data_IF_483232222197
#
_entry.id   IF_483232222197
#
_cell.length_a   1.000
_cell.length_b   1.000
_cell.length_c   1.000
_cell.angle_alpha   90.00
_cell.angle_beta   90.00
_cell.angle_gamma   90.00
#
_symmetry.space_group_name_H-M   'P 1'
#
loop_
_entity.id
_entity.type
_entity.pdbx_description
1 polymer ?
#
# COMPACT_ATOMS: atom_id res chain seq x y z
N UNK A 1 17.05 -19.32 36.85
CA UNK A 1 18.30 -18.50 35.54
C UNK A 1 16.64 -17.92 34.89
N UNK A 2 15.99 -17.40 34.78
CA UNK A 2 14.81 -16.93 33.63
C UNK A 2 15.54 -15.95 32.46
N UNK A 3 15.47 -16.70 31.31
CA UNK A 3 15.81 -16.53 30.26
C UNK A 3 14.36 -15.28 29.89
N UNK A 4 14.63 -14.29 29.62
CA UNK A 4 14.09 -13.16 29.25
C UNK A 4 14.17 -13.45 28.04
N UNK A 5 12.89 -14.17 27.18
CA UNK A 5 13.07 -13.93 25.86
C UNK A 5 11.96 -12.83 25.60
N UNK A 6 12.76 -11.41 25.20
CA UNK A 6 12.23 -10.54 24.87
C UNK A 6 12.03 -10.84 23.68
N UNK A 7 10.74 -10.59 23.20
CA UNK A 7 9.58 -10.99 21.99
C UNK A 7 10.88 -9.78 21.04
N UNK A 8 10.67 -10.17 20.32
CA UNK A 8 11.53 -9.09 18.80
C UNK A 8 10.73 -8.72 17.73
N UNK A 9 9.24 -8.96 18.14
CA UNK A 9 8.27 -9.06 17.49
C UNK A 9 7.68 -7.37 17.64
N UNK A 10 8.23 -6.36 18.44
CA UNK A 10 8.32 -4.78 18.57
C UNK A 10 8.39 -4.09 17.77
N UNK A 11 9.42 -4.23 17.00
CA UNK A 11 10.19 -3.18 16.09
C UNK A 11 10.14 -3.23 14.34
N UNK A 12 9.09 -3.72 13.96
CA UNK A 12 9.25 -2.88 12.43
C UNK A 12 7.91 -1.89 12.32
N UNK A 13 8.42 -1.04 13.40
CA UNK A 13 7.81 0.48 12.72
C UNK A 13 8.19 0.54 11.64
N UNK A 14 7.98 0.14 10.48
CA UNK A 14 8.40 0.72 9.15
C UNK A 14 8.46 2.04 9.26
N UNK A 15 9.34 2.79 9.21
CA UNK A 15 9.24 4.58 9.07
C UNK A 15 8.71 4.53 7.54
N UNK A 16 7.70 4.90 7.15
CA UNK A 16 6.87 5.24 6.21
C UNK A 16 7.16 6.52 6.15
N UNK A 17 8.14 7.37 5.05
CA UNK A 17 8.43 8.44 4.38
C UNK A 17 6.95 9.00 3.79
N UNK A 18 6.35 9.77 4.35
CA UNK A 18 5.18 10.32 3.46
C UNK A 18 5.90 11.52 2.73
N UNK A 19 5.73 11.25 1.30
CA UNK A 19 6.01 13.00 0.52
C UNK A 19 4.54 12.98 0.06
N UNK A 20 4.23 14.23 0.88
CA UNK A 20 2.96 15.03 0.19
C UNK A 20 3.33 15.71 -0.79
N UNK A 21 3.07 15.86 -2.26
CA UNK A 21 3.69 16.72 -3.10
C UNK A 21 1.87 17.44 -3.50
N UNK A 22 2.19 18.37 -2.99
CA UNK A 22 0.97 19.42 -3.44
C UNK A 22 1.46 20.05 -4.61
N UNK A 23 0.54 19.38 -6.14
CA UNK A 23 0.75 20.53 -7.31
C UNK A 23 -0.36 21.32 -7.04
N UNK A 24 0.09 22.64 -7.00
CA UNK A 24 -0.54 24.06 -6.94
C UNK A 24 -0.58 24.26 -8.85
N UNK A 25 -1.80 23.98 -8.98
CA UNK A 25 -2.22 24.36 -10.30
C UNK A 25 -3.27 25.40 -10.21
N UNK A 26 -2.87 27.00 -10.28
CA UNK A 26 -2.98 28.22 -10.17
C UNK A 26 -4.62 28.21 -11.08
N UNK A 27 -5.81 28.29 -10.70
CA UNK A 27 -6.94 27.90 -11.27
C UNK A 27 -7.92 27.91 -10.64
N UNK A 28 -8.80 29.39 -9.90
CA UNK A 28 -9.96 28.99 -9.02
C UNK A 28 -11.33 27.67 -9.73
N UNK A 29 -11.07 26.90 -9.26
CA UNK A 29 -12.46 25.47 -9.13
C UNK A 29 -13.10 25.96 -8.06
N UNK A 30 -14.35 26.07 -7.76
CA UNK A 30 -15.18 25.39 -6.87
C UNK A 30 -14.55 24.66 -5.58
N UNK A 31 -14.31 24.83 -4.39
CA UNK A 31 -13.45 24.16 -3.54
C UNK A 31 -13.85 22.67 -2.87
N UNK A 32 -14.89 21.71 -3.69
CA UNK A 32 -15.19 20.84 -3.61
C UNK A 32 -14.81 19.65 -4.16
N UNK A 33 -14.23 19.53 -5.19
CA UNK A 33 -13.55 18.64 -6.03
C UNK A 33 -12.49 18.42 -6.35
N UNK A 34 -11.42 18.97 -5.55
CA UNK A 34 -10.04 19.09 -5.04
C UNK A 34 -9.85 17.75 -5.36
N UNK A 35 -8.77 16.69 -5.47
CA UNK A 35 -8.56 15.56 -5.29
C UNK A 35 -6.99 15.46 -4.50
N UNK A 36 -6.51 14.91 -3.34
CA UNK A 36 -5.34 14.80 -2.54
C UNK A 36 -4.40 13.67 -3.19
N UNK A 37 -3.57 13.49 -3.25
CA UNK A 37 -2.96 11.99 -3.48
C UNK A 37 -1.72 11.72 -1.93
N UNK A 38 -1.85 10.90 -1.62
CA UNK A 38 -0.79 10.27 -0.79
C UNK A 38 0.09 9.25 -1.36
N UNK A 39 1.31 9.23 -0.86
CA UNK A 39 2.22 7.98 -1.63
C UNK A 39 3.18 7.43 -0.42
N UNK A 40 3.02 5.92 -0.53
CA UNK A 40 4.01 5.37 0.69
C UNK A 40 4.91 4.43 -0.22
N UNK A 41 5.52 4.72 0.19
CA UNK A 41 6.97 3.82 -0.61
C UNK A 41 7.94 2.74 0.52
N UNK A 42 7.78 1.40 0.50
CA UNK A 42 8.12 0.66 0.92
C UNK A 42 9.46 0.01 0.64
N UNK A 43 10.72 -0.13 0.93
CA UNK A 43 11.58 -0.96 0.81
C UNK A 43 12.98 -0.11 -0.61
N UNK A 44 13.36 -0.39 -1.20
CA UNK A 44 14.03 0.79 -2.23
C UNK A 44 14.42 -0.18 -3.65
N UNK A 45 14.51 0.57 -4.70
CA UNK A 45 15.21 0.37 -6.01
C UNK A 45 15.82 -0.98 -6.07
N UNK A 46 16.25 -1.73 -6.70
CA UNK A 46 17.08 -2.85 -6.57
C UNK A 46 17.41 -3.50 -8.14
N UNK A 47 18.56 -3.13 -8.56
CA UNK A 47 18.69 -3.20 -10.17
C UNK A 47 18.28 -4.60 -10.76
N UNK A 48 17.84 -4.82 -11.67
CA UNK A 48 16.66 -5.85 -12.21
C UNK A 48 15.77 -6.26 -11.80
N UNK A 49 15.43 -5.31 -10.85
CA UNK A 49 14.12 -5.65 -10.25
C UNK A 49 13.12 -5.37 -11.11
N UNK A 50 11.97 -6.34 -11.48
CA UNK A 50 10.73 -5.86 -12.19
C UNK A 50 9.50 -5.71 -11.52
N UNK A 51 8.25 -4.94 -12.07
CA UNK A 51 7.08 -4.98 -11.75
C UNK A 51 6.59 -6.27 -11.61
N UNK A 52 6.40 -6.87 -10.22
CA UNK A 52 5.33 -8.33 -10.28
C UNK A 52 3.81 -8.60 -9.54
N UNK A 53 3.92 -7.24 -9.16
CA UNK A 53 2.31 -6.80 -9.35
C UNK A 53 1.86 -5.37 -9.34
N UNK A 54 0.71 -5.85 -9.96
CA UNK A 54 -0.24 -3.96 -9.79
C UNK A 54 -1.92 -4.57 -9.73
N UNK A 55 -2.21 -3.51 -8.72
CA UNK A 55 -3.70 -3.70 -8.76
C UNK A 55 -4.11 -2.01 -8.37
N UNK A 56 -5.27 -1.40 -9.01
CA UNK A 56 -5.73 -0.15 -8.97
C UNK A 56 -7.23 -0.96 -8.91
N UNK A 57 -7.63 0.15 -7.84
CA UNK A 57 -9.30 0.12 -7.50
C UNK A 57 -10.10 1.36 -7.08
N UNK A 58 -11.18 1.80 -7.74
CA UNK A 58 -11.87 3.51 -7.12
C UNK A 58 -12.85 2.67 -6.20
N UNK A 59 -13.10 3.50 -5.37
CA UNK A 59 -14.02 3.15 -4.69
C UNK A 59 -14.81 4.99 -4.36
N UNK A 60 -16.32 4.84 -4.35
CA UNK A 60 -17.37 6.23 -4.76
C UNK A 60 -18.18 5.42 -3.63
N UNK A 61 -18.30 6.55 -2.49
CA UNK A 61 -19.61 6.68 -1.84
C UNK A 61 -20.11 7.90 -1.83
N UNK A 62 -21.58 8.12 -1.28
CA UNK A 62 -22.34 8.97 -1.52
C UNK A 62 -22.60 9.94 -0.15
N UNK A 63 -21.59 9.70 0.63
CA UNK A 63 -21.05 10.65 1.84
C UNK A 63 -19.79 10.61 2.32
N UNK A 64 -18.65 11.14 2.86
CA UNK A 64 -17.48 11.02 3.43
C UNK A 64 -17.79 9.73 4.54
N UNK A 65 -16.78 9.17 4.43
CA UNK A 65 -16.55 8.05 5.14
C UNK A 65 -15.50 8.75 5.86
N UNK A 66 -15.95 7.91 7.71
CA UNK A 66 -14.66 8.03 8.34
C UNK A 66 -13.73 6.90 8.89
N UNK A 67 -14.08 5.69 8.03
CA UNK A 67 -13.27 4.66 8.07
C UNK A 67 -13.52 3.80 7.22
N UNK A 68 -12.32 3.59 6.14
CA UNK A 68 -12.25 3.00 4.86
C UNK A 68 -11.43 1.82 5.73
N UNK A 69 -11.39 0.33 5.48
CA UNK A 69 -10.12 -0.33 5.32
C UNK A 69 -10.16 -1.25 4.71
N UNK A 70 -9.16 -1.29 3.95
CA UNK A 70 -9.01 -2.53 2.54
C UNK A 70 -7.30 -3.10 3.14
N UNK A 71 -7.49 -4.59 2.50
CA UNK A 71 -6.82 -5.51 2.70
C UNK A 71 -6.34 -6.16 1.69
N UNK A 72 -5.16 -5.95 1.10
CA UNK A 72 -4.66 -6.12 -0.22
C UNK A 72 -3.47 -7.40 -0.31
N UNK A 73 -3.56 -8.05 -0.51
CA UNK A 73 -2.48 -9.77 -0.69
C UNK A 73 -2.19 -9.79 -2.00
N UNK A 74 -0.68 -9.86 -1.72
CA UNK A 74 0.39 -10.74 -2.84
C UNK A 74 0.82 -12.22 -2.45
N UNK A 75 0.81 -12.88 -3.08
CA UNK A 75 -0.04 -13.17 -4.57
C UNK A 75 -1.34 -13.22 -3.51
N UNK A 76 -2.20 -12.69 -4.68
CA UNK A 76 -3.57 -13.10 -4.59
C UNK A 76 -4.26 -14.05 -4.34
N UNK A 77 -4.80 -14.83 -2.87
CA UNK A 77 -5.38 -15.73 -2.62
C UNK A 77 -6.03 -15.98 -4.23
N UNK A 78 -5.33 -17.57 -4.76
CA UNK A 78 -6.36 -18.04 -5.90
C UNK A 78 -7.25 -19.24 -5.73
N UNK A 79 -8.14 -19.34 -5.52
CA UNK A 79 -8.98 -20.89 -5.18
C UNK A 79 -9.12 -22.13 -6.19
N UNK A 80 -8.04 -21.55 -6.83
CA UNK A 80 -7.52 -22.92 -7.57
C UNK A 80 -6.26 -23.83 -7.03
N UNK A 81 -6.68 -25.12 -7.04
CA UNK A 81 -5.52 -26.05 -6.81
C UNK A 81 -4.54 -26.13 -8.14
N UNK A 82 -4.15 -25.05 -8.44
CA UNK A 82 -3.11 -25.23 -9.27
C UNK A 82 -1.80 -25.37 -8.85
N UNK A 83 -1.46 -26.65 -9.19
CA UNK A 83 0.40 -27.15 -7.99
C UNK A 83 0.94 -26.21 -8.84
N UNK A 84 1.38 -25.02 -9.53
CA UNK A 84 2.03 -24.94 -10.20
C UNK A 84 3.05 -24.03 -9.36
N UNK A 85 4.24 -24.62 -8.95
CA UNK A 85 5.80 -24.48 -8.22
C UNK A 85 6.40 -23.23 -9.42
N UNK A 86 5.58 -22.27 -9.29
CA UNK A 86 6.13 -20.65 -9.99
C UNK A 86 6.57 -19.89 -8.88
N UNK A 87 8.24 -20.31 -8.69
CA UNK A 87 9.01 -19.69 -7.96
C UNK A 87 8.69 -18.16 -7.95
N UNK A 88 7.77 -18.11 -6.64
CA UNK A 88 7.54 -16.17 -6.50
C UNK A 88 8.57 -15.66 -6.29
N UNK A 89 9.16 -14.27 -6.89
CA UNK A 89 9.66 -13.06 -6.83
C UNK A 89 9.82 -12.90 -5.69
N UNK A 90 10.82 -12.32 -5.27
CA UNK A 90 11.40 -12.00 -4.15
C UNK A 90 10.74 -10.24 -4.35
N UNK A 91 10.50 -9.74 -3.04
CA UNK A 91 9.52 -8.64 -3.02
C UNK A 91 10.90 -7.60 -2.78
N UNK A 92 11.01 -6.73 -3.70
CA UNK A 92 12.18 -5.57 -3.06
C UNK A 92 11.60 -4.27 -2.67
N UNK A 93 10.64 -3.65 -3.39
CA UNK A 93 9.94 -2.71 -3.14
C UNK A 93 8.50 -2.67 -3.62
N UNK A 94 7.67 -1.87 -2.74
CA UNK A 94 6.26 -1.98 -2.72
C UNK A 94 5.89 -0.33 -2.64
N UNK A 95 4.93 0.27 -3.94
CA UNK A 95 5.17 1.74 -4.03
C UNK A 95 3.50 1.67 -4.06
N UNK A 96 2.67 2.40 -3.30
CA UNK A 96 1.23 3.03 -2.88
C UNK A 96 0.87 4.63 -2.63
N UNK A 97 -0.16 4.51 -3.96
CA UNK A 97 -0.57 5.24 -4.19
C UNK A 97 -1.97 5.92 -3.79
N UNK A 98 -2.87 6.82 -3.10
CA UNK A 98 -4.05 6.84 -2.32
C UNK A 98 -4.19 7.89 -3.09
N UNK A 99 -5.68 8.35 -3.70
CA UNK A 99 -6.55 9.26 -4.30
C UNK A 99 -7.65 9.87 -2.79
N UNK A 100 -7.72 11.07 -2.71
CA UNK A 100 -9.31 11.16 -1.86
C UNK A 100 -9.58 12.55 -2.26
N UNK A 101 -10.76 13.17 -1.61
CA UNK A 101 -11.09 13.83 -1.57
C UNK A 101 -10.75 15.20 -1.10
N UNK A 102 -10.57 16.16 -1.28
CA UNK A 102 -9.64 17.41 -0.12
C UNK A 102 -10.23 17.07 0.96
N UNK A 103 -8.94 16.82 2.34
CA UNK A 103 -9.16 16.91 3.11
C UNK A 103 -8.92 15.21 3.90
N UNK A 104 -8.86 14.26 2.81
CA UNK A 104 -8.61 13.13 3.21
C UNK A 104 -7.66 12.35 3.91
N UNK A 105 -7.38 11.48 4.96
CA UNK A 105 -6.62 11.32 5.45
C UNK A 105 -6.08 9.97 5.28
N UNK A 106 -4.90 9.26 5.06
CA UNK A 106 -4.78 8.00 4.69
C UNK A 106 -3.62 7.07 5.63
N UNK A 107 -3.58 6.17 5.62
CA UNK A 107 -2.20 5.39 6.76
C UNK A 107 -2.01 3.98 6.09
N UNK A 108 -1.21 3.34 5.53
CA UNK A 108 -0.86 2.20 5.03
C UNK A 108 0.12 1.02 6.00
N UNK A 109 -0.30 0.55 6.21
CA UNK A 109 0.22 -0.83 7.47
C UNK A 109 0.98 -1.68 6.48
N UNK A 110 2.01 -2.19 6.19
CA UNK A 110 2.44 -4.27 6.01
C UNK A 110 1.64 -4.95 7.41
N UNK A 111 0.85 -6.29 7.03
CA UNK A 111 0.39 -7.07 8.05
C UNK A 111 0.89 -8.74 8.18
N UNK A 112 1.25 -8.79 7.00
CA UNK A 112 1.83 -9.98 6.72
C UNK A 112 3.19 -9.85 5.82
N UNK A 113 4.48 -10.46 6.06
CA UNK A 113 5.70 -10.66 4.86
C UNK A 113 5.90 -9.08 4.48
N UNK A 114 6.32 -8.56 3.34
CA UNK A 114 6.96 -7.96 3.25
C UNK A 114 8.26 -7.87 2.03
N UNK A 115 9.44 -7.24 2.41
CA UNK A 115 10.49 -6.70 1.38
C UNK A 115 11.73 -8.03 1.84
N UNK A 116 11.49 -8.47 0.98
CA UNK A 116 12.63 -9.50 1.23
C UNK A 116 11.67 -10.89 0.95
N UNK A 117 10.35 -10.85 1.40
CA UNK A 117 9.59 -12.36 1.37
C UNK A 117 8.61 -12.61 0.25
N UNK A 118 8.53 -13.62 -0.43
CA UNK A 118 7.54 -14.05 -1.19
C UNK A 118 6.00 -13.27 -1.31
N UNK A 119 5.47 -12.89 -0.68
CA UNK A 119 4.79 -11.96 -0.03
C UNK A 119 4.09 -10.90 0.62
N UNK A 120 3.32 -10.28 0.90
CA UNK A 120 2.71 -8.95 1.65
C UNK A 120 1.62 -8.97 1.70
N UNK A 121 1.18 -8.48 2.52
CA UNK A 121 -0.71 -8.00 3.18
C UNK A 121 -0.63 -6.93 3.24
N UNK A 122 -0.70 -6.42 2.96
CA UNK A 122 -0.44 -4.60 2.75
C UNK A 122 -2.68 -4.08 3.74
N UNK A 123 -2.67 -3.45 4.53
CA UNK A 123 -3.90 -2.93 4.59
C UNK A 123 -3.79 -1.50 4.87
N UNK A 124 -4.90 -0.59 4.22
CA UNK A 124 -4.61 0.79 3.98
C UNK A 124 -6.35 1.15 4.84
N UNK A 125 -6.06 2.35 6.00
CA UNK A 125 -6.55 3.01 6.52
C UNK A 125 -7.10 4.41 6.05
N UNK A 126 -8.17 4.90 5.29
CA UNK A 126 -8.64 5.81 4.92
C UNK A 126 -9.83 6.38 5.85
N UNK A 127 -10.02 7.70 5.88
CA UNK A 127 -10.98 8.77 6.41
C UNK A 127 -11.47 9.96 5.45
N UNK A 128 -12.46 10.72 5.71
CA UNK A 128 -12.76 11.60 5.48
C UNK A 128 -13.24 12.25 3.62
N UNK A 129 -13.71 11.29 3.42
CA UNK A 129 -13.60 10.79 1.90
C UNK A 129 -14.76 9.91 0.95
N UNK A 130 -15.22 10.63 -0.06
CA UNK A 130 -16.20 10.42 -0.60
C UNK A 130 -15.93 9.58 -1.87
N UNK A 131 -14.45 9.80 -2.03
CA UNK A 131 -13.68 8.74 -2.95
C UNK A 131 -12.65 8.37 -2.48
N UNK A 132 -12.76 7.02 -2.86
CA UNK A 132 -10.89 6.77 -2.35
C UNK A 132 -10.80 5.80 -3.66
N UNK A 133 -9.50 6.37 -4.68
CA UNK A 133 -8.97 5.45 -5.40
C UNK A 133 -7.24 5.02 -4.88
N UNK A 134 -7.08 3.59 -5.07
CA UNK A 134 -5.56 3.14 -4.73
C UNK A 134 -5.01 2.54 -5.94
N UNK A 135 -3.79 2.73 -6.13
CA UNK A 135 -2.89 1.73 -7.29
C UNK A 135 -1.89 1.31 -5.91
N UNK A 136 -1.36 -0.30 -5.84
CA UNK A 136 -0.17 -0.68 -5.46
C UNK A 136 0.60 -1.40 -6.79
N UNK A 137 1.22 -1.11 -6.27
CA UNK A 137 2.83 -1.71 -7.68
C UNK A 137 3.68 -2.83 -6.57
N UNK A 138 3.81 -3.68 -6.83
CA UNK A 138 5.30 -4.40 -5.95
C UNK A 138 6.20 -5.14 -7.32
N UNK A 139 7.55 -4.53 -6.79
CA UNK A 139 8.82 -4.77 -7.36
C UNK A 139 9.26 -5.95 -6.82
N UNK A 140 10.19 -6.76 -7.67
CA UNK A 140 10.65 -8.08 -6.89
C UNK A 140 11.90 -8.46 -8.15
N UNK A 141 12.44 -9.39 -7.45
CA UNK A 141 13.36 -10.45 -8.26
C UNK A 141 13.29 -11.65 -8.39
N UNK A 142 13.45 -12.27 -9.35
CA UNK A 142 13.09 -14.00 -9.86
C UNK A 142 14.43 -14.09 -9.15
N UNK A 143 14.00 -15.51 -8.21
CA UNK A 143 14.93 -16.33 -7.48
C UNK A 143 15.40 -17.61 -9.07
#
# INVERSE_FOLDING_TARGET
>A
MFKLKLSLELLMIVLVTVQTASISSSEEPNSKDSLEIDHYTLGSEVSNAMPIYFTQYRLTYDSAQTNIVLDINFPAETSDNSTEISSNPIITQIKLYLEGTAGFESQAYITDGGIGEQKVSVQIVASNTTILQYAVIAYGIAI
#
